data_IF_001434092024
#
_entry.id   IF_001434092024
#
_cell.length_a   1.000
_cell.length_b   1.000
_cell.length_c   1.000
_cell.angle_alpha   90.00
_cell.angle_beta   90.00
_cell.angle_gamma   90.00
#
_symmetry.space_group_name_H-M   'P 1'
#
loop_
_entity.id
_entity.type
_entity.pdbx_description
1 polymer ?
#
# COMPACT_ATOMS: atom_id res chain seq x y z
N UNK A 1 17.45 5.40 -17.06
CA UNK A 1 15.72 5.40 -16.71
C UNK A 1 15.46 5.73 -15.34
N UNK A 2 16.60 5.35 -14.12
CA UNK A 2 15.89 6.04 -13.16
C UNK A 2 15.71 7.40 -12.89
N UNK A 3 16.15 8.04 -13.62
CA UNK A 3 15.74 9.79 -14.03
C UNK A 3 14.70 10.20 -14.26
N UNK A 4 14.02 9.00 -14.88
CA UNK A 4 12.80 9.27 -15.51
C UNK A 4 11.45 9.08 -14.93
N UNK A 5 11.84 8.34 -14.24
CA UNK A 5 10.97 8.07 -13.08
C UNK A 5 11.24 9.14 -11.73
N UNK A 6 12.27 9.42 -11.02
CA UNK A 6 12.32 10.38 -10.56
C UNK A 6 11.63 11.69 -10.66
N UNK A 7 11.99 11.88 -11.83
CA UNK A 7 11.04 13.39 -12.56
C UNK A 7 9.36 13.01 -12.61
N UNK A 8 9.02 11.73 -12.92
CA UNK A 8 7.63 11.12 -13.01
C UNK A 8 6.94 11.27 -11.66
N UNK A 9 7.61 11.11 -10.40
CA UNK A 9 7.01 11.12 -8.69
C UNK A 9 7.62 12.06 -8.54
N UNK A 10 8.51 13.27 -8.72
CA UNK A 10 8.73 14.44 -8.16
C UNK A 10 10.02 13.90 -7.01
N UNK A 11 10.27 13.16 -6.88
CA UNK A 11 11.23 12.75 -5.70
C UNK A 11 12.62 13.32 -5.92
N UNK A 12 13.65 12.86 -4.83
CA UNK A 12 14.96 13.00 -4.32
C UNK A 12 15.27 11.90 -5.09
N UNK A 13 16.37 11.46 -5.12
CA UNK A 13 17.35 10.14 -5.70
C UNK A 13 17.21 9.10 -4.64
N UNK A 14 17.45 9.99 -3.36
CA UNK A 14 17.29 9.43 -1.82
C UNK A 14 16.20 8.81 -2.13
N UNK A 15 14.75 9.68 -1.79
CA UNK A 15 13.14 9.32 -1.91
C UNK A 15 13.07 8.20 -2.65
N UNK A 16 13.44 8.24 -4.09
CA UNK A 16 13.10 7.03 -4.78
C UNK A 16 13.68 5.51 -4.04
N UNK A 17 15.45 5.64 -3.92
CA UNK A 17 15.40 4.32 -2.84
C UNK A 17 14.84 3.95 -1.56
N UNK A 18 14.15 4.87 -0.79
CA UNK A 18 13.19 4.86 0.36
C UNK A 18 12.07 3.94 -0.20
N UNK A 19 11.36 4.54 -1.24
CA UNK A 19 10.28 4.26 -1.30
C UNK A 19 10.50 2.91 -1.98
N UNK A 20 12.02 2.18 -2.79
CA UNK A 20 11.56 1.14 -3.16
C UNK A 20 11.95 0.15 -2.23
N UNK A 21 12.58 0.31 -1.00
CA UNK A 21 12.87 -0.53 0.36
C UNK A 21 11.44 -0.26 0.66
N UNK A 22 10.60 0.66 0.63
CA UNK A 22 9.29 0.51 1.99
C UNK A 22 8.19 -0.70 0.88
N UNK A 23 8.74 -0.79 -0.70
CA UNK A 23 7.66 -1.48 -1.41
C UNK A 23 8.29 -3.01 -1.24
N UNK A 24 9.38 -3.23 -1.26
CA UNK A 24 10.27 -4.22 -1.14
C UNK A 24 9.84 -5.01 0.59
N UNK A 25 9.99 -4.11 1.42
CA UNK A 25 9.97 -4.61 2.89
C UNK A 25 8.04 -4.79 3.08
N UNK A 26 7.58 -3.75 2.85
CA UNK A 26 5.82 -3.47 2.83
C UNK A 26 5.21 -4.82 2.19
N UNK A 27 5.76 -5.09 0.88
CA UNK A 27 5.26 -6.48 -0.18
C UNK A 27 5.87 -7.50 0.89
N UNK A 28 6.85 -7.90 1.17
CA UNK A 28 7.14 -8.86 2.01
C UNK A 28 6.70 -9.39 3.11
N UNK A 29 6.17 -8.42 3.96
CA UNK A 29 5.82 -7.93 5.45
C UNK A 29 4.08 -8.71 4.85
N UNK A 30 3.75 -7.83 4.28
CA UNK A 30 2.56 -8.48 3.54
C UNK A 30 1.73 -9.79 3.29
N UNK A 31 2.89 -9.84 2.52
CA UNK A 31 2.60 -11.81 2.26
C UNK A 31 3.14 -12.75 3.32
N UNK A 32 4.17 -12.29 4.57
CA UNK A 32 3.93 -12.88 5.38
C UNK A 32 3.05 -12.52 6.50
N UNK A 33 2.46 -12.17 6.61
CA UNK A 33 1.04 -11.73 7.11
C UNK A 33 0.02 -12.53 6.56
N UNK A 34 -0.06 -12.02 5.35
CA UNK A 34 -1.57 -12.69 4.51
C UNK A 34 -1.39 -14.45 5.14
N UNK A 35 0.15 -15.16 4.50
CA UNK A 35 0.32 -16.46 5.15
C UNK A 35 -0.18 -17.25 6.25
N UNK A 36 0.51 -15.84 7.38
CA UNK A 36 0.11 -15.64 8.94
C UNK A 36 -1.47 -16.04 9.24
N UNK A 37 -2.38 -14.83 8.72
CA UNK A 37 -3.64 -15.16 8.59
C UNK A 37 -4.30 -16.22 8.16
N UNK A 38 -4.06 -16.76 6.74
CA UNK A 38 -4.25 -17.94 6.19
C UNK A 38 -3.90 -19.36 7.27
N UNK A 39 -3.15 -19.45 7.71
CA UNK A 39 -2.78 -20.58 8.70
C UNK A 39 -3.51 -20.45 9.87
N UNK A 40 -3.60 -19.09 10.56
CA UNK A 40 -4.79 -19.17 11.80
C UNK A 40 -6.01 -19.18 11.62
N UNK A 41 -6.73 -18.80 10.24
CA UNK A 41 -8.16 -19.07 9.70
C UNK A 41 -8.22 -20.75 9.74
N UNK A 42 -7.32 -21.31 9.99
CA UNK A 42 -7.01 -22.81 9.27
C UNK A 42 -7.42 -23.26 7.91
N UNK A 43 -6.93 -22.43 6.98
CA UNK A 43 -7.61 -22.65 5.51
C UNK A 43 -6.44 -23.60 4.82
N UNK A 44 -6.22 -24.39 4.86
CA UNK A 44 -5.56 -25.77 4.35
C UNK A 44 -5.66 -26.22 2.65
N UNK A 45 -5.15 -26.07 1.91
CA UNK A 45 -4.67 -26.43 0.77
C UNK A 45 -6.29 -26.60 -0.36
N UNK A 46 -7.26 -25.79 -0.22
CA UNK A 46 -8.24 -25.63 -1.07
C UNK A 46 -8.04 -25.35 -2.48
N UNK A 47 -8.31 -25.43 -3.23
CA UNK A 47 -8.37 -23.72 -4.45
C UNK A 47 -8.99 -22.39 -4.22
N UNK A 48 -9.61 -22.28 -2.83
CA UNK A 48 -9.95 -21.37 -2.36
C UNK A 48 -9.34 -20.63 -2.00
N UNK A 49 -7.71 -21.18 -1.49
CA UNK A 49 -6.83 -20.72 -0.44
C UNK A 49 -5.96 -19.21 -1.39
N UNK A 50 -5.64 -19.92 -3.00
CA UNK A 50 -5.27 -18.79 -3.24
C UNK A 50 -6.07 -17.82 -3.56
N UNK A 51 -7.06 -17.57 -4.29
CA UNK A 51 -8.10 -16.02 -4.19
C UNK A 51 -8.17 -15.24 -2.79
N UNK A 52 -8.54 -15.97 -2.24
CA UNK A 52 -8.42 -15.91 -0.75
C UNK A 52 -7.14 -15.17 -0.37
N UNK A 53 -5.73 -15.68 -0.43
CA UNK A 53 -4.53 -15.01 0.02
C UNK A 53 -4.61 -13.78 -0.84
N UNK A 54 -4.75 -13.56 -1.96
CA UNK A 54 -4.71 -12.38 -3.17
C UNK A 54 -5.51 -11.75 -2.43
N UNK A 55 -6.57 -11.71 -2.16
CA UNK A 55 -7.60 -11.01 -1.60
C UNK A 55 -6.83 -10.12 -0.25
N UNK A 56 -6.81 -11.00 0.71
CA UNK A 56 -5.74 -11.03 1.64
C UNK A 56 -5.06 -9.94 2.10
N UNK A 57 -4.13 -10.62 1.16
CA UNK A 57 -2.56 -9.88 0.45
C UNK A 57 -2.90 -8.34 -0.10
N UNK A 58 -3.77 -8.13 -0.53
CA UNK A 58 -3.97 -6.74 -1.59
C UNK A 58 -4.60 -5.64 -0.28
N UNK A 59 -5.39 -6.54 0.59
CA UNK A 59 -5.81 -5.46 1.58
C UNK A 59 -4.76 -5.27 2.71
N UNK A 60 -3.88 -6.53 2.96
CA UNK A 60 -3.09 -6.01 4.38
C UNK A 60 -1.74 -5.16 2.98
N UNK A 61 -1.43 -5.02 2.37
CA UNK A 61 -0.36 -4.46 1.94
C UNK A 61 -0.71 -2.67 1.77
N UNK A 62 -1.95 -2.16 1.38
CA UNK A 62 -1.64 -0.79 2.04
C UNK A 62 -1.46 -0.40 3.50
N UNK A 63 -1.61 -1.44 4.40
CA UNK A 63 -1.47 -1.31 5.53
C UNK A 63 0.48 -1.55 6.05
N UNK A 64 0.73 -2.60 5.88
CA UNK A 64 1.79 -2.79 5.63
C UNK A 64 3.10 -1.51 4.78
N UNK A 65 2.32 -1.23 4.16
CA UNK A 65 3.10 0.07 3.09
C UNK A 65 3.40 1.15 4.02
N UNK A 66 2.34 1.73 4.65
CA UNK A 66 1.65 3.00 5.52
C UNK A 66 3.26 2.43 6.54
N UNK A 67 2.83 1.31 6.94
CA UNK A 67 3.53 1.27 9.24
C UNK A 67 5.21 1.48 8.51
N UNK A 68 5.34 0.68 7.31
CA UNK A 68 6.76 0.76 7.28
C UNK A 68 7.34 2.79 6.54
N UNK A 69 5.89 2.99 5.92
CA UNK A 69 6.68 4.95 5.31
C UNK A 69 6.89 4.98 6.66
N UNK A 70 5.78 5.17 7.70
CA UNK A 70 6.22 5.56 8.86
C UNK A 70 7.67 5.73 9.56
N UNK A 71 8.52 4.74 9.34
CA UNK A 71 9.73 4.24 9.97
C UNK A 71 10.45 4.76 9.00
N UNK A 72 10.31 5.32 7.62
CA UNK A 72 11.50 5.71 6.87
C UNK A 72 11.15 7.57 6.60
N UNK A 73 10.20 7.90 7.31
CA UNK A 73 9.74 9.60 7.42
C UNK A 73 9.45 9.71 5.80
N UNK A 74 8.92 8.79 5.09
CA UNK A 74 8.22 9.15 3.37
C UNK A 74 6.88 9.45 3.63
N UNK A 75 6.10 9.24 5.10
CA UNK A 75 4.85 9.28 5.32
C UNK A 75 3.50 9.86 4.15
N UNK A 76 4.39 11.44 4.45
CA UNK A 76 3.61 12.25 3.46
C UNK A 76 3.75 11.81 1.88
N UNK A 77 4.13 11.10 1.56
CA UNK A 77 4.47 10.85 -0.33
C UNK A 77 3.56 9.52 -0.23
N UNK A 78 3.68 9.00 0.69
CA UNK A 78 3.06 7.50 0.40
C UNK A 78 1.75 7.65 0.98
N UNK A 79 1.42 8.34 2.15
CA UNK A 79 -0.32 8.64 2.52
C UNK A 79 -0.92 9.14 1.18
N UNK A 80 -0.61 10.49 0.47
CA UNK A 80 -0.66 11.02 -0.89
C UNK A 80 -1.08 10.17 -1.70
N UNK A 81 0.08 8.56 -2.17
CA UNK A 81 -0.18 7.90 -3.23
C UNK A 81 -1.47 6.62 -2.71
N UNK A 82 -1.75 6.42 -1.61
CA UNK A 82 -2.42 5.44 -1.31
C UNK A 82 -4.05 6.23 -1.18
N UNK A 83 -3.65 7.07 -0.76
CA UNK A 83 -5.17 7.78 -1.04
C UNK A 83 -5.28 7.82 -2.23
N UNK A 84 -4.94 8.59 -2.86
CA UNK A 84 -5.25 9.04 -4.77
C UNK A 84 -5.44 7.04 -4.98
N UNK A 85 -4.66 6.14 -4.26
CA UNK A 85 -5.27 4.87 -5.43
C UNK A 85 -6.35 4.26 -4.27
N UNK A 86 -6.85 4.49 -3.27
CA UNK A 86 -7.86 4.33 -2.09
C UNK A 86 -8.99 5.03 -2.52
N UNK A 87 -9.63 6.18 -3.28
CA UNK A 87 -10.40 7.00 -4.02
C UNK A 87 -10.61 6.49 -5.53
N UNK A 88 -9.39 5.36 -6.35
CA UNK A 88 -10.09 5.01 -7.07
C UNK A 88 -10.47 3.40 -7.14
N UNK A 89 -10.34 2.79 -5.85
CA UNK A 89 -10.39 1.89 -5.59
C UNK A 89 -12.01 1.76 -4.12
N UNK A 90 -12.35 3.09 -4.29
CA UNK A 90 -14.11 3.14 -3.64
C UNK A 90 -13.50 3.70 -2.36
N UNK A 91 -12.71 2.91 -1.53
CA UNK A 91 -12.22 2.75 -0.03
C UNK A 91 -12.33 3.97 1.01
N UNK A 92 -11.58 5.15 0.14
CA UNK A 92 -12.03 6.27 0.48
C UNK A 92 -12.93 7.60 -0.62
N UNK A 93 -14.10 7.78 0.53
CA UNK A 93 -14.90 8.88 -0.26
C UNK A 93 -14.15 10.12 -0.22
N UNK A 94 -14.24 10.68 -1.31
CA UNK A 94 -13.75 12.17 -1.11
C UNK A 94 -14.70 13.02 -0.78
N UNK A 95 -14.13 13.58 0.49
CA UNK A 95 -15.00 14.48 1.30
C UNK A 95 -15.08 15.59 0.79
N UNK A 96 -15.74 15.93 -0.64
CA UNK A 96 -15.53 17.13 -1.46
C UNK A 96 -16.99 17.43 -1.36
N UNK A 97 -17.58 17.94 -0.51
CA UNK A 97 -18.58 19.06 -0.41
C UNK A 97 -19.09 19.30 1.28
N UNK A 98 -18.22 20.51 1.25
CA UNK A 98 -19.16 21.00 2.72
C UNK A 98 -18.02 22.73 2.63
N UNK A 99 -18.90 23.41 1.71
CA UNK A 99 -17.90 24.69 1.44
C UNK A 99 -18.69 25.29 -0.10
N UNK A 100 -20.23 25.63 -0.11
CA UNK A 100 -21.12 25.90 -0.82
C UNK A 100 -22.89 25.79 -0.55
N UNK A 101 -23.19 27.14 0.57
CA UNK A 101 -24.41 27.25 0.49
C UNK A 101 -23.92 28.31 1.82
N UNK A 102 -23.46 29.68 1.38
CA UNK A 102 -24.68 30.99 1.30
C UNK A 102 -24.86 31.27 3.30
#
# INVERSE_FOLDING_TARGET
MLEKLKARWGVSGLGLVLILCTFAIGGSLSGFLAKKVMTLMSIDGGWIYIPLYIVVVSLLWPLCVISVSVLFGQFGFFSRYLQKMGTKMGFFKSKNSIGSHS
#
